data_IF_689794405357
#
_entry.id   IF_689794405357
#
_cell.length_a   1.000
_cell.length_b   1.000
_cell.length_c   1.000
_cell.angle_alpha   90.00
_cell.angle_beta   90.00
_cell.angle_gamma   90.00
#
_symmetry.space_group_name_H-M   'P 1'
#
loop_
_entity.id
_entity.type
_entity.pdbx_description
1 polymer ?
#
# COMPACT_ATOMS: atom_id res chain seq x y z
N UNK A 1 -18.53 -10.04 -9.99
CA UNK A 1 -19.23 -9.63 -8.78
C UNK A 1 -20.47 -9.13 -8.46
N UNK A 2 -20.49 -7.81 -8.85
CA UNK A 2 -21.89 -6.64 -8.95
C UNK A 2 -23.17 -7.67 -9.60
N UNK A 3 -23.20 -8.17 -10.58
CA UNK A 3 -24.18 -9.35 -11.01
C UNK A 3 -24.63 -10.47 -10.55
N UNK A 4 -23.49 -11.24 -9.89
CA UNK A 4 -23.59 -12.53 -9.08
C UNK A 4 -23.97 -12.05 -7.39
N UNK A 5 -23.84 -11.31 -7.15
CA UNK A 5 -23.80 -10.67 -5.49
C UNK A 5 -25.38 -10.32 -5.61
N UNK A 6 -26.12 -9.97 -6.20
CA UNK A 6 -27.61 -10.16 -5.94
C UNK A 6 -28.36 -11.55 -6.38
N UNK A 7 -28.01 -11.94 -7.60
CA UNK A 7 -28.23 -13.27 -7.81
C UNK A 7 -28.06 -14.21 -6.83
N UNK A 8 -27.09 -14.35 -6.16
CA UNK A 8 -26.93 -15.26 -5.09
C UNK A 8 -27.27 -14.62 -3.56
N UNK A 9 -27.63 -13.46 -3.04
CA UNK A 9 -27.44 -12.76 -1.85
C UNK A 9 -29.19 -13.06 -1.87
N UNK A 10 -29.81 -12.69 -2.73
CA UNK A 10 -31.42 -12.12 -3.00
C UNK A 10 -32.08 -13.80 -3.46
N UNK A 11 -31.70 -14.23 -4.53
CA UNK A 11 -32.35 -15.36 -4.93
C UNK A 11 -32.68 -14.65 -6.24
N UNK A 12 -32.62 -15.49 -7.47
CA UNK A 12 -33.83 -15.21 -8.50
C UNK A 12 -33.87 -16.54 -9.48
N UNK A 13 -34.91 -16.68 -9.54
CA UNK A 13 -35.86 -17.65 -10.42
C UNK A 13 -35.18 -19.14 -9.70
N UNK A 14 -34.67 -19.91 -10.45
CA UNK A 14 -33.87 -21.37 -9.49
C UNK A 14 -32.69 -21.40 -8.61
N UNK A 15 -32.42 -19.88 -8.39
CA UNK A 15 -31.29 -20.24 -7.72
C UNK A 15 -32.13 -19.21 -5.78
N UNK A 16 -32.00 -20.00 -5.58
CA UNK A 16 -32.56 -19.75 -3.79
C UNK A 16 -31.84 -18.86 -3.44
N UNK A 17 -32.37 -17.98 -2.71
CA UNK A 17 -31.99 -16.73 -1.86
C UNK A 17 -30.88 -17.37 -0.40
N UNK A 18 -29.60 -17.34 -0.52
CA UNK A 18 -28.28 -17.76 0.25
C UNK A 18 -27.91 -16.79 1.29
N UNK A 19 -28.30 -15.46 0.91
CA UNK A 19 -27.65 -13.65 2.35
C UNK A 19 -26.46 -14.19 2.16
N UNK A 20 -25.34 -14.14 3.47
CA UNK A 20 -23.86 -14.56 3.69
C UNK A 20 -23.61 -15.61 2.67
N UNK A 21 -23.61 -16.69 2.68
CA UNK A 21 -23.35 -17.35 1.90
C UNK A 21 -23.29 -17.41 0.23
N UNK A 22 -24.26 -16.76 -0.03
CA UNK A 22 -24.57 -16.35 -1.36
C UNK A 22 -23.50 -15.61 -2.02
N UNK A 23 -23.07 -14.68 -0.85
CA UNK A 23 -21.87 -13.35 -1.35
C UNK A 23 -20.49 -13.90 -1.43
N UNK A 24 -20.40 -14.79 -0.25
CA UNK A 24 -19.19 -15.56 -0.36
C UNK A 24 -18.67 -16.65 -1.33
N UNK A 25 -20.18 -17.17 -1.67
CA UNK A 25 -20.21 -18.18 -3.09
C UNK A 25 -19.80 -16.98 -4.78
N UNK A 26 -20.74 -15.70 -4.71
CA UNK A 26 -20.35 -15.16 -5.33
C UNK A 26 -18.99 -14.85 -5.93
N UNK A 27 -18.66 -14.36 -4.59
CA UNK A 27 -16.72 -13.94 -4.88
C UNK A 27 -15.94 -14.78 -5.24
N UNK A 28 -16.17 -15.93 -4.52
CA UNK A 28 -15.56 -17.47 -5.10
C UNK A 28 -15.39 -17.48 -6.73
N UNK A 29 -16.88 -17.18 -7.14
CA UNK A 29 -17.20 -17.80 -8.23
C UNK A 29 -16.64 -16.77 -9.20
N UNK A 30 -16.69 -15.07 -9.00
CA UNK A 30 -16.23 -14.45 -9.81
C UNK A 30 -14.24 -14.41 -10.06
N UNK A 31 -13.47 -14.43 -8.95
CA UNK A 31 -12.80 -14.76 -8.87
C UNK A 31 -11.83 -15.82 -9.44
N UNK A 32 -12.79 -17.16 -9.60
CA UNK A 32 -12.22 -18.39 -10.43
C UNK A 32 -12.38 -18.43 -11.97
N UNK A 33 -13.75 -16.78 -12.29
CA UNK A 33 -13.47 -16.47 -13.91
C UNK A 33 -12.65 -15.66 -14.17
N UNK A 34 -12.60 -14.96 -13.36
CA UNK A 34 -11.19 -13.78 -13.90
C UNK A 34 -10.00 -14.67 -13.94
N UNK A 35 -9.65 -15.62 -13.09
CA UNK A 35 -8.66 -16.33 -13.22
C UNK A 35 -8.65 -16.99 -14.25
N UNK A 36 -10.07 -17.48 -15.06
CA UNK A 36 -9.35 -18.43 -15.93
C UNK A 36 -9.58 -17.53 -17.49
N UNK A 37 -10.35 -16.38 -17.14
CA UNK A 37 -10.09 -15.43 -18.17
C UNK A 37 -8.58 -14.58 -18.46
N UNK A 38 -8.27 -14.47 -17.38
CA UNK A 38 -6.35 -14.06 -17.13
C UNK A 38 -5.59 -15.07 -17.67
N UNK A 39 -6.05 -16.64 -17.23
CA UNK A 39 -4.84 -17.53 -17.89
C UNK A 39 -4.60 -18.12 -19.27
N UNK A 40 -6.49 -18.13 -20.36
CA UNK A 40 -6.48 -17.90 -21.41
C UNK A 40 -5.97 -17.18 -22.36
N UNK A 41 -5.88 -15.72 -21.14
CA UNK A 41 -5.45 -14.70 -21.98
C UNK A 41 -3.86 -15.01 -22.04
N UNK A 42 -2.79 -15.54 -21.50
CA UNK A 42 -1.79 -15.52 -20.95
C UNK A 42 -1.10 -16.80 -21.90
N UNK A 43 -2.08 -17.81 -21.97
CA UNK A 43 -1.71 -18.78 -22.68
C UNK A 43 -1.68 -18.88 -24.27
N UNK A 44 -3.31 -17.95 -24.57
CA UNK A 44 -3.31 -18.21 -25.60
C UNK A 44 -2.62 -16.61 -26.78
N UNK A 45 -2.42 -15.48 -26.13
CA UNK A 45 -2.08 -14.40 -26.95
C UNK A 45 -0.71 -13.94 -26.49
N UNK A 46 -0.23 -14.37 -25.06
CA UNK A 46 1.73 -14.19 -24.63
C UNK A 46 2.35 -15.50 -24.66
N UNK A 47 1.55 -16.51 -24.77
CA UNK A 47 2.17 -17.99 -24.60
C UNK A 47 3.13 -17.96 -23.15
N UNK A 48 3.03 -17.27 -22.61
CA UNK A 48 3.47 -17.59 -21.30
C UNK A 48 3.28 -18.79 -20.59
N UNK A 49 2.36 -19.26 -20.38
CA UNK A 49 2.02 -21.13 -20.13
C UNK A 49 2.12 -21.81 -20.87
N UNK A 50 3.78 -22.83 -20.58
CA UNK A 50 4.48 -23.77 -21.38
C UNK A 50 4.01 -25.21 -20.24
N UNK A 51 3.48 -26.12 -21.01
CA UNK A 51 3.34 -27.48 -20.10
C UNK A 51 4.27 -28.02 -20.24
N UNK A 52 5.64 -27.81 -21.13
CA UNK A 52 6.93 -28.55 -21.52
C UNK A 52 7.50 -28.94 -20.10
N UNK A 53 8.06 -30.06 -20.11
CA UNK A 53 9.15 -29.93 -18.83
C UNK A 53 10.69 -29.35 -19.04
N UNK A 54 10.16 -28.86 -17.81
CA UNK A 54 11.41 -27.70 -17.41
C UNK A 54 11.99 -28.57 -16.86
N UNK A 55 14.03 -28.65 -16.99
CA UNK A 55 14.78 -29.13 -16.58
C UNK A 55 14.90 -28.67 -14.91
N UNK A 56 15.39 -29.85 -14.55
CA UNK A 56 15.03 -29.53 -12.41
C UNK A 56 15.58 -28.18 -12.52
N UNK A 57 17.17 -27.76 -13.04
CA UNK A 57 18.06 -27.12 -12.47
C UNK A 57 17.67 -25.21 -12.90
N UNK A 58 17.17 -25.27 -13.93
CA UNK A 58 16.01 -24.46 -14.34
C UNK A 58 15.26 -23.79 -13.54
N UNK A 59 14.64 -24.70 -12.96
CA UNK A 59 13.07 -24.51 -11.98
C UNK A 59 14.07 -24.01 -10.87
N UNK A 60 14.70 -24.78 -10.70
CA UNK A 60 15.88 -24.38 -8.92
C UNK A 60 16.06 -22.93 -9.37
N UNK A 61 16.87 -22.61 -10.33
CA UNK A 61 17.24 -21.54 -10.38
C UNK A 61 16.50 -19.96 -10.20
N UNK A 62 15.11 -20.92 -11.17
CA UNK A 62 14.26 -19.79 -11.30
C UNK A 62 13.65 -19.37 -10.17
N UNK A 63 12.96 -20.41 -9.41
CA UNK A 63 12.21 -20.46 -7.72
C UNK A 63 13.43 -20.01 -6.79
N UNK A 64 14.45 -19.80 -6.77
CA UNK A 64 15.51 -19.06 -5.79
C UNK A 64 15.12 -17.41 -6.24
N UNK A 65 15.11 -17.11 -7.36
CA UNK A 65 14.93 -16.10 -8.23
C UNK A 65 13.38 -15.24 -7.56
N UNK A 66 12.48 -16.01 -8.02
CA UNK A 66 10.95 -15.76 -7.41
C UNK A 66 11.39 -15.56 -6.01
N UNK A 67 11.72 -16.49 -5.11
CA UNK A 67 11.40 -16.68 -3.43
C UNK A 67 12.47 -15.21 -2.86
N UNK A 68 13.23 -15.16 -3.41
CA UNK A 68 14.55 -13.67 -3.06
C UNK A 68 13.42 -12.50 -3.29
N UNK A 69 12.76 -12.56 -4.18
CA UNK A 69 11.84 -11.13 -4.29
C UNK A 69 10.77 -11.13 -3.66
N UNK A 70 9.91 -12.52 -3.26
CA UNK A 70 8.78 -12.69 -3.04
C UNK A 70 8.72 -12.46 -1.78
N UNK A 71 9.83 -13.10 -0.56
CA UNK A 71 10.22 -13.19 0.93
C UNK A 71 9.98 -11.71 1.66
N UNK A 72 11.19 -10.81 0.77
CA UNK A 72 10.86 -9.06 1.07
C UNK A 72 9.47 -8.57 1.18
N UNK A 73 9.36 -8.85 0.02
CA UNK A 73 7.44 -8.31 -0.72
C UNK A 73 6.32 -8.92 0.73
N UNK A 74 6.54 -10.02 0.51
CA UNK A 74 5.75 -10.57 1.21
C UNK A 74 5.80 -9.96 2.69
N UNK A 75 7.25 -9.82 3.50
CA UNK A 75 7.09 -9.00 4.86
C UNK A 75 6.60 -7.87 4.88
N UNK A 76 7.13 -7.66 3.65
CA UNK A 76 6.22 -5.69 3.85
C UNK A 76 4.94 -5.31 3.80
N UNK A 77 4.31 -6.42 2.50
CA UNK A 77 2.54 -6.40 2.57
C UNK A 77 2.32 -7.20 4.51
N UNK A 78 2.64 -7.83 5.14
CA UNK A 78 2.30 -7.97 6.39
C UNK A 78 2.76 -7.33 6.95
N UNK A 79 3.42 -5.91 7.03
CA UNK A 79 3.41 -5.01 8.00
C UNK A 79 2.36 -4.09 8.16
N UNK A 80 1.74 -3.91 6.76
CA UNK A 80 0.27 -3.63 7.07
C UNK A 80 -0.87 -3.84 8.01
N UNK A 81 -1.08 -5.41 8.17
CA UNK A 81 -2.40 -5.53 8.40
C UNK A 81 -1.88 -6.37 10.17
N UNK A 82 -0.74 -6.07 10.34
CA UNK A 82 -0.23 -6.52 11.53
C UNK A 82 -0.14 -4.72 12.06
N UNK A 83 0.19 -4.04 11.48
CA UNK A 83 0.00 -2.21 12.30
C UNK A 83 -1.10 -2.30 12.37
N UNK A 84 -2.43 -2.22 11.64
CA UNK A 84 -3.69 -2.29 11.71
C UNK A 84 -4.07 -2.90 13.14
N UNK A 85 -3.52 -4.34 13.30
CA UNK A 85 -3.92 -4.87 14.33
C UNK A 85 -3.96 -4.31 15.80
N UNK A 86 -2.90 -3.66 15.72
CA UNK A 86 -1.99 -3.39 17.13
C UNK A 86 -2.21 -1.89 17.21
N UNK A 87 -2.56 -1.02 16.31
CA UNK A 87 -3.16 0.51 16.32
C UNK A 87 -5.00 0.19 16.63
N UNK A 88 -5.87 -0.80 16.45
CA UNK A 88 -6.68 -1.31 16.59
C UNK A 88 -7.18 -1.29 18.01
N UNK A 89 -5.96 -2.30 18.82
CA UNK A 89 -6.01 -2.97 19.72
C UNK A 89 -5.78 -1.78 21.04
N UNK A 90 -4.52 -0.60 20.62
CA UNK A 90 -4.60 0.32 21.51
C UNK A 90 -5.39 1.34 21.34
N UNK A 91 -6.07 1.73 20.12
CA UNK A 91 -7.23 2.08 20.03
C UNK A 91 -8.49 1.82 20.69
N UNK A 92 -9.01 0.14 20.91
CA UNK A 92 -9.61 -0.22 22.13
C UNK A 92 -9.78 -0.09 23.90
N UNK A 93 -8.21 0.51 23.93
CA UNK A 93 -7.95 0.97 25.44
C UNK A 93 -8.59 2.00 25.47
N UNK A 94 -9.44 3.00 24.58
CA UNK A 94 -9.79 4.06 24.90
C UNK A 94 -11.24 4.18 24.67
N UNK A 95 -11.59 2.50 24.78
CA UNK A 95 -13.23 2.06 24.43
C UNK A 95 -13.61 1.83 23.23
N UNK A 96 -14.91 1.19 22.92
CA UNK A 96 -15.34 0.74 21.98
C UNK A 96 -15.89 1.81 20.88
N UNK A 97 -16.40 2.85 21.71
CA UNK A 97 -16.61 3.86 20.90
C UNK A 97 -15.25 4.67 20.32
N UNK A 98 -14.56 4.60 20.64
CA UNK A 98 -13.05 4.95 19.83
C UNK A 98 -12.60 4.30 18.71
N UNK A 99 -12.99 2.90 19.12
CA UNK A 99 -12.66 2.31 17.54
C UNK A 99 -13.90 1.90 16.39
N UNK A 100 -15.56 2.03 16.99
CA UNK A 100 -16.07 2.24 15.82
C UNK A 100 -16.00 3.95 16.01
N UNK A 101 -15.64 5.14 15.98
CA UNK A 101 -15.13 5.72 15.53
C UNK A 101 -14.05 5.99 14.53
N UNK A 102 -12.87 5.33 14.80
CA UNK A 102 -12.08 5.33 13.97
C UNK A 102 -12.42 4.01 12.92
N UNK A 103 -12.47 3.12 12.89
CA UNK A 103 -13.19 2.11 12.08
C UNK A 103 -14.65 3.35 10.83
N UNK A 104 -14.98 4.07 11.37
CA UNK A 104 -16.39 4.78 10.49
C UNK A 104 -15.29 5.96 9.97
N UNK A 105 -14.37 6.64 10.10
CA UNK A 105 -13.64 7.57 10.07
C UNK A 105 -12.44 6.87 8.93
N UNK A 106 -12.23 5.97 9.16
CA UNK A 106 -11.30 4.86 8.10
C UNK A 106 -12.14 4.82 6.53
N UNK A 107 -13.15 4.27 6.97
CA UNK A 107 -13.59 4.35 5.44
C UNK A 107 -14.05 5.65 4.85
N UNK A 108 -14.50 6.57 4.86
CA UNK A 108 -14.33 7.81 5.03
C UNK A 108 -12.40 7.87 3.87
N UNK A 109 -11.58 8.00 4.57
CA UNK A 109 -10.54 7.98 4.69
C UNK A 109 -10.37 7.21 3.25
N UNK A 110 -10.67 6.01 3.06
CA UNK A 110 -10.73 5.28 1.86
C UNK A 110 -11.28 5.97 0.43
N UNK A 111 -11.71 6.83 0.25
CA UNK A 111 -12.41 7.87 -0.40
C UNK A 111 -11.82 8.76 -0.98
N UNK A 112 -10.96 9.47 -0.28
CA UNK A 112 -9.67 10.38 -0.58
C UNK A 112 -8.43 9.71 -1.05
N UNK A 113 -8.05 8.22 -1.05
CA UNK A 113 -7.35 7.71 -1.58
C UNK A 113 -7.43 6.53 -3.02
N UNK A 114 -8.96 6.57 -3.64
CA UNK A 114 -9.27 5.85 -4.21
C UNK A 114 -7.92 6.15 -5.66
N UNK A 115 -8.24 7.68 -6.47
CA UNK A 115 -7.35 8.47 -6.82
C UNK A 115 -5.79 7.82 -7.06
N UNK A 116 -5.21 8.29 -5.86
CA UNK A 116 -4.00 8.25 -5.97
C UNK A 116 -3.87 6.43 -6.03
N UNK A 117 -4.56 5.75 -5.16
CA UNK A 117 -4.15 4.70 -5.05
C UNK A 117 -4.09 3.70 -6.41
N UNK A 118 -4.84 4.56 -7.16
CA UNK A 118 -5.00 3.32 -8.26
C UNK A 118 -3.90 4.60 -9.52
N UNK A 119 -3.37 5.65 -9.22
CA UNK A 119 -1.98 5.88 -9.88
C UNK A 119 -0.66 5.37 -9.10
N UNK A 120 -0.91 4.95 -7.71
CA UNK A 120 0.45 3.70 -7.34
C UNK A 120 0.45 2.20 -7.76
N UNK A 121 -0.81 2.09 -8.19
CA UNK A 121 -0.89 0.60 -8.81
C UNK A 121 -0.41 0.77 -10.32
N UNK A 122 -0.66 1.62 -11.13
CA UNK A 122 0.09 1.81 -12.15
C UNK A 122 1.53 2.18 -12.44
N UNK A 123 1.98 3.09 -11.38
CA UNK A 123 3.08 3.33 -11.13
C UNK A 123 4.44 2.21 -11.15
N UNK A 124 3.69 1.19 -10.57
CA UNK A 124 4.55 -0.02 -10.24
C UNK A 124 5.07 -0.66 -11.57
N UNK A 125 4.23 -1.36 -12.56
CA UNK A 125 5.02 -1.67 -13.69
C UNK A 125 5.49 -0.78 -14.84
N UNK A 126 5.04 0.71 -14.48
CA UNK A 126 5.59 1.94 -15.52
C UNK A 126 6.80 1.87 -14.95
N UNK A 127 7.15 1.54 -13.33
CA UNK A 127 8.83 2.41 -13.24
C UNK A 127 9.63 1.04 -13.77
N UNK A 128 9.24 -0.53 -13.35
CA UNK A 128 9.41 -1.77 -13.61
C UNK A 128 10.11 -1.66 -15.11
N UNK A 129 8.91 -1.83 -16.01
CA UNK A 129 9.43 -1.17 -17.32
C UNK A 129 10.53 -0.20 -17.79
N UNK A 130 10.67 0.98 -17.55
CA UNK A 130 11.35 1.95 -17.53
C UNK A 130 12.38 1.42 -17.28
N UNK A 131 12.75 0.61 -16.09
CA UNK A 131 13.92 0.19 -15.40
C UNK A 131 14.63 -0.61 -15.82
N UNK A 132 13.83 -1.81 -16.72
CA UNK A 132 14.46 -2.44 -17.60
C UNK A 132 14.35 -2.04 -18.84
N UNK A 133 13.87 -1.16 -19.36
CA UNK A 133 14.34 -0.42 -20.63
C UNK A 133 15.76 0.55 -20.45
N UNK A 134 16.14 0.78 -19.09
CA UNK A 134 17.75 1.84 -18.76
C UNK A 134 17.14 3.10 -19.15
N UNK A 135 16.13 3.55 -19.02
CA UNK A 135 15.71 4.69 -19.16
C UNK A 135 15.25 5.52 -17.62
N UNK A 136 16.50 5.55 -17.24
CA UNK A 136 16.33 6.05 -15.92
C UNK A 136 15.67 7.67 -15.97
N UNK A 137 16.14 8.41 -16.92
CA UNK A 137 15.38 9.93 -17.05
C UNK A 137 13.87 9.86 -16.96
N UNK A 138 13.20 9.08 -17.28
CA UNK A 138 11.53 8.28 -17.15
C UNK A 138 11.35 8.35 -15.89
N UNK A 139 11.90 6.59 -15.42
CA UNK A 139 11.74 6.86 -13.52
C UNK A 139 11.70 8.06 -12.83
N UNK A 140 12.59 8.97 -12.80
CA UNK A 140 12.71 10.32 -12.54
C UNK A 140 11.60 11.25 -12.76
N UNK A 141 10.91 11.46 -13.56
CA UNK A 141 9.77 11.99 -13.91
C UNK A 141 8.66 11.46 -13.37
N UNK A 142 8.09 10.13 -13.79
CA UNK A 142 7.38 9.33 -12.89
C UNK A 142 7.22 9.80 -11.71
N UNK A 143 8.47 9.45 -11.04
CA UNK A 143 9.05 9.58 -9.29
C UNK A 143 8.15 11.29 -9.31
N UNK A 144 8.79 12.14 -9.72
CA UNK A 144 8.50 13.61 -9.40
C UNK A 144 7.12 13.60 -9.49
N UNK A 145 6.37 13.25 -10.62
CA UNK A 145 4.70 13.91 -10.99
C UNK A 145 3.98 12.87 -10.51
N UNK A 146 4.18 11.51 -9.97
CA UNK A 146 3.43 11.17 -8.94
C UNK A 146 3.70 11.75 -7.33
N UNK A 147 5.00 11.98 -6.75
CA UNK A 147 5.11 12.81 -5.62
C UNK A 147 4.30 14.13 -5.66
N UNK A 148 4.42 14.56 -6.66
CA UNK A 148 3.47 16.14 -6.64
C UNK A 148 2.43 15.55 -6.38
N UNK A 149 1.82 15.08 -7.46
CA UNK A 149 0.61 14.71 -7.43
C UNK A 149 0.00 13.84 -5.93
N UNK A 150 0.35 13.35 -5.66
CA UNK A 150 0.06 12.52 -3.93
C UNK A 150 -0.27 13.89 -3.11
N UNK A 151 1.30 14.63 -3.03
CA UNK A 151 1.07 15.58 -2.19
C UNK A 151 -0.22 16.80 -2.47
N UNK A 152 -0.25 17.30 -3.68
CA UNK A 152 -1.10 18.57 -3.91
C UNK A 152 -2.60 18.05 -3.95
N UNK A 153 -3.01 16.65 -4.41
CA UNK A 153 -4.27 16.13 -4.41
C UNK A 153 -4.71 16.01 -2.95
N UNK A 154 -3.89 15.32 -2.10
CA UNK A 154 -4.43 14.55 -1.05
C UNK A 154 -4.00 16.01 0.10
N UNK A 155 -3.14 17.37 -0.09
CA UNK A 155 -3.42 18.49 0.81
C UNK A 155 -4.73 18.80 0.48
N UNK A 156 -5.73 19.11 -1.20
CA UNK A 156 -6.79 19.58 -0.86
C UNK A 156 -7.78 18.63 -0.48
N UNK A 157 -7.42 17.61 -0.88
CA UNK A 157 -8.89 16.17 0.00
C UNK A 157 -8.75 16.66 1.58
N UNK A 158 -7.38 16.42 2.01
CA UNK A 158 -7.38 17.07 3.55
C UNK A 158 -7.95 18.48 4.12
N UNK A 159 -8.03 19.09 3.22
CA UNK A 159 -8.88 20.51 3.55
C UNK A 159 -10.72 20.13 3.49
N UNK A 160 -10.40 19.75 2.26
CA UNK A 160 -11.97 19.41 2.39
C UNK A 160 -12.72 18.73 3.26
N UNK A 161 -12.01 17.36 3.73
CA UNK A 161 -11.73 16.66 5.03
C UNK A 161 -11.97 17.58 6.35
N UNK A 162 -11.26 18.47 6.61
CA UNK A 162 -11.51 18.89 7.74
C UNK A 162 -12.21 19.73 7.86
N UNK A 163 -13.04 20.35 6.47
CA UNK A 163 -14.30 21.36 6.64
C UNK A 163 -15.36 20.54 6.65
N UNK A 164 -15.34 19.47 5.95
CA UNK A 164 -16.97 18.97 5.72
C UNK A 164 -16.88 17.57 6.92
N UNK A 165 -15.82 17.77 7.64
CA UNK A 165 -15.73 16.96 8.70
C UNK A 165 -17.39 16.35 9.55
N UNK A 166 -18.00 17.90 9.97
CA UNK A 166 -19.11 17.94 10.41
C UNK A 166 -20.48 17.47 9.57
N UNK A 167 -20.19 17.49 8.49
CA UNK A 167 -21.07 16.76 7.99
C UNK A 167 -21.14 15.56 7.22
N UNK A 168 -19.95 15.25 6.82
CA UNK A 168 -19.70 14.14 6.95
C UNK A 168 -19.90 12.79 7.42
N UNK A 169 -19.21 13.05 9.15
CA UNK A 169 -19.73 12.23 10.08
C UNK A 169 -21.14 12.21 10.24
N UNK A 170 -22.31 12.64 10.15
CA UNK A 170 -23.79 12.35 10.26
C UNK A 170 -24.21 11.49 9.10
N UNK A 171 -23.58 11.03 8.25
CA UNK A 171 -23.82 10.41 7.23
C UNK A 171 -23.86 9.19 7.91
N UNK A 172 -22.54 8.46 8.57
CA UNK A 172 -21.81 7.68 8.29
C UNK A 172 -21.76 7.00 10.15
N UNK A 173 -22.89 7.72 11.34
CA UNK A 173 -23.09 7.32 12.77
C UNK A 173 -24.25 8.18 13.44
N UNK A 174 -25.45 7.39 13.51
CA UNK A 174 -26.37 8.07 14.21
C UNK A 174 -26.01 8.31 16.08
N UNK A 175 -24.71 7.99 16.42
CA UNK A 175 -24.57 8.15 18.16
C UNK A 175 -23.51 9.43 17.91
N UNK A 176 -23.92 10.32 18.82
CA UNK A 176 -23.40 11.76 18.84
C UNK A 176 -21.53 11.50 19.65
N UNK A 177 -21.69 10.52 19.98
CA UNK A 177 -20.26 10.61 21.05
C UNK A 177 -19.05 9.51 19.59
N UNK A 178 -20.10 8.73 19.23
CA UNK A 178 -19.05 8.02 18.01
C UNK A 178 -19.00 9.75 16.89
N UNK A 179 -19.79 10.18 16.23
CA UNK A 179 -19.43 11.56 15.02
C UNK A 179 -18.43 12.20 16.45
N UNK A 180 -18.51 12.77 17.32
CA UNK A 180 -17.59 14.00 18.21
C UNK A 180 -16.34 13.44 17.93
N UNK A 181 -15.92 12.01 17.72
CA UNK A 181 -14.47 11.31 17.85
C UNK A 181 -13.79 10.90 16.43
N UNK A 182 -15.14 11.02 15.77
CA UNK A 182 -14.91 10.72 14.06
C UNK A 182 -14.30 12.41 13.36
N UNK A 183 -14.94 13.37 13.81
CA UNK A 183 -14.81 14.91 13.79
C UNK A 183 -12.81 15.09 14.23
N UNK A 184 -13.40 14.59 15.45
CA UNK A 184 -11.43 14.69 16.23
C UNK A 184 -10.38 13.70 14.97
N UNK A 185 -10.88 12.81 14.98
CA UNK A 185 -9.54 12.09 13.70
C UNK A 185 -9.88 13.00 12.31
N UNK A 186 -10.89 13.48 12.09
CA UNK A 186 -10.64 13.90 10.78
C UNK A 186 -10.25 15.04 10.45
N UNK A 187 -10.05 15.84 11.72
CA UNK A 187 -9.05 17.25 11.83
C UNK A 187 -7.96 16.84 11.65
N UNK A 188 -7.45 16.00 12.60
CA UNK A 188 -6.15 15.27 12.83
C UNK A 188 -5.17 14.60 11.74
N UNK A 189 -5.81 13.74 11.18
CA UNK A 189 -5.37 12.69 9.98
C UNK A 189 -4.88 13.05 9.30
N UNK A 190 -6.09 14.08 8.16
CA UNK A 190 -5.73 14.67 7.08
C UNK A 190 -4.55 15.32 6.78
N UNK A 191 -3.57 16.01 7.64
CA UNK A 191 -2.40 16.07 7.57
C UNK A 191 -1.39 15.52 7.59
N UNK A 192 -1.46 14.07 7.75
CA UNK A 192 -0.69 13.11 7.00
C UNK A 192 -0.91 12.54 5.54
N UNK A 193 -2.10 12.72 5.09
CA UNK A 193 -2.62 12.30 4.00
C UNK A 193 -1.27 12.21 2.55
N UNK A 194 -1.08 13.03 2.39
CA UNK A 194 0.16 13.41 1.43
C UNK A 194 1.38 12.50 1.67
N UNK A 195 1.80 12.74 2.46
CA UNK A 195 2.76 11.71 3.52
C UNK A 195 2.52 10.95 3.22
N UNK A 196 1.59 9.66 3.98
CA UNK A 196 1.51 8.28 3.70
C UNK A 196 1.54 7.85 2.13
N UNK A 197 1.01 8.63 1.69
CA UNK A 197 0.75 8.51 -0.07
C UNK A 197 2.22 8.64 -0.67
N UNK A 198 3.06 9.40 -0.60
CA UNK A 198 4.27 9.46 -0.80
C UNK A 198 5.20 8.62 -0.36
N UNK A 199 4.56 7.59 0.83
CA UNK A 199 5.66 6.57 1.56
C UNK A 199 5.36 5.40 0.53
N UNK A 200 3.97 5.28 0.39
CA UNK A 200 3.12 4.09 -0.72
C UNK A 200 3.87 4.13 -1.94
N UNK A 201 3.98 5.58 -2.42
CA UNK A 201 4.76 5.33 -3.93
C UNK A 201 6.08 5.13 -3.42
N UNK A 202 6.90 5.59 -2.84
CA UNK A 202 8.35 5.55 -2.86
C UNK A 202 8.93 3.53 -2.51
N UNK A 203 7.67 2.77 -1.93
CA UNK A 203 7.87 1.50 -1.61
C UNK A 203 7.78 1.28 -3.15
N UNK A 204 6.63 1.52 -3.74
CA UNK A 204 6.40 0.95 -5.55
C UNK A 204 7.52 1.14 -5.95
N UNK A 205 8.24 2.34 -5.68
CA UNK A 205 9.34 2.59 -6.84
C UNK A 205 10.25 2.10 -6.27
N UNK A 206 11.00 1.80 -5.24
CA UNK A 206 11.64 0.75 -4.46
C UNK A 206 12.06 -0.77 -5.36
N UNK A 207 10.50 -1.12 -5.02
CA UNK A 207 10.00 -2.52 -6.03
C UNK A 207 9.82 -2.54 -7.24
N UNK A 208 9.68 -1.75 -8.22
CA UNK A 208 9.71 -1.43 -9.53
C UNK A 208 11.05 -1.29 -9.89
N UNK A 209 12.14 -0.89 -9.13
CA UNK A 209 13.80 -0.58 -9.39
C UNK A 209 14.17 -2.18 -9.12
N UNK A 210 13.54 -3.39 -8.71
CA UNK A 210 13.91 -4.21 -8.68
C UNK A 210 14.89 -4.60 -6.89
N UNK A 211 14.70 -3.43 -5.53
CA UNK A 211 14.73 -4.12 -4.43
C UNK A 211 13.75 -3.75 -3.62
N UNK A 212 13.01 -4.86 -3.67
CA UNK A 212 11.82 -5.02 -3.00
C UNK A 212 12.39 -5.19 -1.28
N UNK A 213 13.51 -5.19 -0.67
CA UNK A 213 13.81 -5.79 0.40
C UNK A 213 13.68 -3.64 1.35
N UNK A 214 14.24 -3.08 0.30
CA UNK A 214 14.19 -1.37 0.51
C UNK A 214 12.56 -1.17 0.74
N UNK A 215 11.72 -1.42 0.06
CA UNK A 215 10.07 -1.43 -0.07
C UNK A 215 9.74 -2.12 1.63
N UNK A 216 9.83 -3.50 1.91
CA UNK A 216 10.00 -3.77 2.98
C UNK A 216 10.59 -3.31 4.00
N UNK A 217 11.92 -2.64 4.50
CA UNK A 217 12.48 -2.04 5.48
C UNK A 217 11.62 -0.71 5.72
N UNK A 218 11.66 0.24 4.80
CA UNK A 218 10.26 1.41 4.67
C UNK A 218 9.04 0.85 5.22
N UNK A 219 8.32 -0.31 5.13
CA UNK A 219 7.12 -0.16 5.95
C UNK A 219 7.35 -1.15 7.33
N UNK A 220 8.29 -1.62 7.25
CA UNK A 220 8.84 -2.11 8.66
C UNK A 220 9.32 -0.76 9.95
N UNK A 221 10.06 0.22 9.06
CA UNK A 221 10.48 1.45 9.76
C UNK A 221 9.29 2.37 10.03
N UNK A 222 8.42 2.39 9.25
CA UNK A 222 6.84 3.22 9.41
C UNK A 222 6.40 2.47 10.80
N UNK A 223 5.71 0.81 10.75
CA UNK A 223 5.11 0.50 11.43
C UNK A 223 5.51 0.26 12.74
N UNK A 224 6.73 -0.34 13.10
CA UNK A 224 7.60 -1.21 13.90
C UNK A 224 8.40 0.19 14.79
N UNK A 225 9.06 1.14 13.67
CA UNK A 225 10.01 2.36 15.15
C UNK A 225 9.23 3.42 15.23
N UNK A 226 8.21 3.84 14.09
CA UNK A 226 7.44 4.93 13.99
C UNK A 226 6.14 4.60 14.85
N UNK A 227 5.17 4.13 13.80
CA UNK A 227 3.75 3.93 14.63
C UNK A 227 3.24 3.45 16.18
N UNK A 228 4.33 1.92 16.03
CA UNK A 228 4.00 1.43 17.03
C UNK A 228 4.48 2.10 18.41
N UNK A 229 5.57 2.76 18.91
CA UNK A 229 6.35 3.46 19.48
C UNK A 229 5.39 4.81 19.70
N UNK A 230 4.96 5.35 18.75
CA UNK A 230 4.15 6.73 18.70
C UNK A 230 2.85 6.17 19.36
N UNK A 231 2.14 5.02 19.21
CA UNK A 231 0.52 4.75 19.63
C UNK A 231 1.09 4.37 21.25
N UNK A 232 1.90 3.55 21.63
CA UNK A 232 1.98 3.30 22.92
C UNK A 232 2.46 4.57 23.97
N UNK A 233 3.53 5.51 23.17
CA UNK A 233 3.02 6.67 23.92
C UNK A 233 1.81 7.20 24.39
N UNK A 234 1.30 7.40 23.11
CA UNK A 234 -0.23 8.11 23.30
C UNK A 234 -1.03 7.18 24.02
N UNK A 235 -1.01 5.92 24.17
CA UNK A 235 -1.82 5.40 25.48
C UNK A 235 -1.14 5.65 26.68
N UNK A 236 0.40 6.11 27.24
CA UNK A 236 0.87 6.04 28.08
C UNK A 236 0.36 7.60 28.77
N UNK A 237 0.01 8.37 27.65
CA UNK A 237 -0.28 9.94 28.02
C UNK A 237 -1.67 9.48 28.49
N UNK A 238 -2.61 8.82 28.08
CA UNK A 238 -3.91 8.09 28.21
C UNK A 238 -5.20 9.49 27.57
N UNK A 239 -4.48 9.37 26.03
CA UNK A 239 -4.93 10.67 25.17
C UNK A 239 -5.45 10.36 23.51
N UNK A 240 -6.59 10.10 23.32
CA UNK A 240 -7.01 9.35 22.30
C UNK A 240 -6.83 10.74 20.78
N UNK A 241 -6.36 11.90 21.43
CA UNK A 241 -6.16 12.50 20.60
C UNK A 241 -4.58 12.78 20.15
N UNK A 242 -3.54 12.41 20.92
CA UNK A 242 -2.32 11.95 20.81
C UNK A 242 -2.02 10.63 19.93
N UNK A 243 -3.17 9.65 20.15
CA UNK A 243 -3.08 8.76 19.52
C UNK A 243 -2.88 8.70 17.91
N UNK A 244 -3.63 9.65 17.42
CA UNK A 244 -4.28 10.24 15.75
C UNK A 244 -3.01 10.83 15.66
N UNK A 245 -2.36 11.79 16.27
CA UNK A 245 -1.79 12.65 16.07
C UNK A 245 0.00 11.37 15.89
N UNK A 246 -0.05 10.63 16.45
CA UNK A 246 0.95 9.45 16.94
C UNK A 246 0.99 9.01 15.18
N UNK A 247 0.08 8.65 14.86
CA UNK A 247 -0.31 8.01 13.50
C UNK A 247 -0.32 8.70 12.28
N UNK A 248 -0.43 10.43 12.10
CA UNK A 248 -0.32 11.64 11.58
C UNK A 248 1.65 11.78 11.41
N UNK A 249 1.83 11.59 12.74
CA UNK A 249 3.43 12.16 12.74
C UNK A 249 4.25 11.06 12.27
N UNK A 250 3.83 9.52 12.59
CA UNK A 250 4.47 8.50 12.02
C UNK A 250 4.38 8.28 10.22
N UNK A 251 2.48 8.75 9.77
CA UNK A 251 2.89 8.84 8.26
C UNK A 251 3.53 9.90 7.55
N UNK A 252 3.98 10.91 8.34
CA UNK A 252 4.84 12.19 7.96
C UNK A 252 5.99 12.10 7.59
N UNK A 253 6.91 11.63 8.53
CA UNK A 253 8.24 10.74 8.92
C UNK A 253 8.53 10.02 7.87
N UNK A 254 7.28 9.06 8.29
CA UNK A 254 7.88 7.82 7.09
C UNK A 254 7.55 8.61 5.95
N UNK A 255 6.91 9.25 5.18
CA UNK A 255 6.69 9.66 3.65
C UNK A 255 7.75 10.83 3.34
N UNK A 256 8.75 11.24 4.66
CA UNK A 256 9.65 12.01 4.61
C UNK A 256 10.97 11.01 4.18
N UNK A 257 10.90 10.13 4.63
CA UNK A 257 12.31 9.23 4.75
C UNK A 257 11.89 8.35 3.41
N UNK A 258 11.00 8.16 3.06
CA UNK A 258 10.59 7.26 1.55
C UNK A 258 11.09 8.17 0.33
N UNK A 259 10.92 9.54 0.47
CA UNK A 259 10.44 10.77 -0.16
C UNK A 259 12.58 10.88 -0.80
N UNK A 260 13.17 10.93 0.55
CA UNK A 260 14.79 11.41 0.60
C UNK A 260 15.18 10.10 0.11
N UNK A 261 15.15 8.62 0.46
CA UNK A 261 15.64 7.48 0.15
C UNK A 261 15.28 7.51 -1.64
N UNK A 262 14.04 7.76 -1.84
CA UNK A 262 13.54 7.47 -3.37
C UNK A 262 14.30 8.60 -4.31
N UNK A 263 14.44 9.98 -3.96
CA UNK A 263 15.45 11.09 -4.18
C UNK A 263 17.04 10.76 -4.40
N UNK A 264 17.41 10.06 -3.45
CA UNK A 264 19.21 10.17 -3.42
C UNK A 264 19.17 9.06 -4.50
N UNK A 265 18.55 7.43 -4.38
CA UNK A 265 18.23 6.45 -5.39
C UNK A 265 18.52 7.25 -6.87
N UNK A 266 17.39 7.85 -7.46
CA UNK A 266 17.45 8.34 -8.73
C UNK A 266 18.78 9.29 -8.59
N UNK A 267 19.26 9.84 -8.12
CA UNK A 267 20.70 10.99 -8.13
C UNK A 267 21.58 9.51 -8.45
N UNK A 268 21.55 8.46 -8.05
CA UNK A 268 22.71 7.40 -7.86
C UNK A 268 22.76 6.80 -9.16
N UNK A 269 21.48 6.69 -10.04
CA UNK A 269 21.18 6.13 -11.28
C UNK A 269 21.78 6.79 -12.51
N UNK A 270 22.63 5.61 -13.26
CA UNK A 270 23.24 6.38 -14.98
C UNK A 270 22.96 7.08 -15.70
N UNK A 271 23.41 7.53 -16.22
CA UNK A 271 22.53 7.65 -17.77
C UNK A 271 21.66 6.70 -18.68
N UNK A 272 20.90 7.15 -19.26
CA UNK A 272 19.75 6.47 -19.90
C UNK A 272 20.70 5.60 -21.02
N UNK A 273 20.42 4.29 -20.82
CA UNK A 273 20.73 3.10 -22.22
C UNK A 273 21.77 2.65 -21.67
N UNK A 274 22.81 2.83 -20.00
CA UNK A 274 24.18 2.03 -19.57
C UNK A 274 22.86 1.09 -18.71
N UNK A 275 23.87 -0.28 -18.16
CA UNK A 275 23.35 -0.88 -17.41
C UNK A 275 23.77 -0.36 -15.93
N UNK A 276 22.41 -0.77 -15.00
CA UNK A 276 23.04 -0.14 -13.90
C UNK A 276 23.93 -0.71 -13.03
N UNK A 277 24.73 -0.15 -12.41
CA UNK A 277 26.08 -0.58 -12.00
C UNK A 277 26.05 -2.42 -11.54
N UNK A 278 26.38 -3.00 -11.40
CA UNK A 278 26.46 -4.41 -11.39
C UNK A 278 26.21 -4.57 -10.05
N UNK A 279 24.98 -5.08 -9.60
CA UNK A 279 24.90 -5.36 -7.72
C UNK A 279 26.12 -6.57 -7.47
N UNK A 280 27.41 -6.02 -7.26
CA UNK A 280 28.03 -7.05 -6.74
C UNK A 280 27.37 -7.30 -5.57
N UNK A 281 27.62 -9.24 -5.59
CA UNK A 281 27.23 -10.01 -4.24
C UNK A 281 26.85 -9.10 -3.12
N UNK A 282 26.07 -8.29 -2.82
CA UNK A 282 26.05 -8.06 -1.47
C UNK A 282 25.56 -8.58 -0.85
N UNK A 283 26.05 -9.31 0.33
CA UNK A 283 25.37 -10.29 1.59
C UNK A 283 23.72 -9.35 1.82
N UNK A 284 22.56 -10.24 1.72
CA UNK A 284 21.65 -9.73 1.82
C UNK A 284 21.08 -8.96 2.96
N UNK A 285 22.16 -8.98 4.69
CA UNK A 285 21.85 -7.88 5.45
C UNK A 285 22.49 -6.31 5.02
N UNK A 286 23.36 -6.59 3.97
CA UNK A 286 23.90 -5.41 3.41
C UNK A 286 23.00 -4.21 2.22
N UNK A 287 21.83 -5.36 1.90
CA UNK A 287 21.18 -4.67 0.78
C UNK A 287 20.00 -3.40 1.69
N UNK A 288 19.56 -3.73 2.76
CA UNK A 288 18.95 -2.36 3.20
C UNK A 288 19.73 -1.14 2.91
N UNK A 289 20.86 -0.90 2.91
CA UNK A 289 21.59 0.18 2.72
C UNK A 289 21.70 1.01 1.34
N UNK A 290 21.23 2.18 1.32
CA UNK A 290 21.32 2.43 0.20
C UNK A 290 22.73 2.20 -0.84
N UNK A 291 22.91 1.78 -1.76
CA UNK A 291 23.93 1.40 -2.60
C UNK A 291 24.83 2.58 -2.87
N UNK A 292 26.34 2.90 -2.25
CA UNK A 292 27.19 3.18 -3.02
C UNK A 292 27.65 2.96 -4.08
N UNK A 293 28.24 3.30 -5.20
CA UNK A 293 28.32 3.63 -6.62
C UNK A 293 29.65 2.76 -5.53
N UNK A 294 30.14 1.62 -6.11
CA UNK A 294 31.65 1.04 -6.28
C UNK A 294 32.33 1.29 -7.61
N UNK A 295 32.81 2.18 -7.70
CA UNK A 295 34.11 2.27 -8.55
C UNK A 295 34.30 1.11 -9.44
N UNK A 296 33.99 0.36 -10.53
CA UNK A 296 35.28 -0.60 -11.09
C UNK A 296 36.33 0.33 -11.75
#
# INVERSE_FOLDING_TARGET
NVILDPLFIMGCGPVPAMGIRGAAIATVASQFISALVVLAVLARRHGLILFSGMPFQILKTTWTVIVRYAVPSTIGMLMMPIGSAIVTKVTACFGITAVAASAAAGRLEMVAFVFPMALGIALLPMIGQNYGARLYSRINQCRRFAMRFAFLFLAVMGVIYIIAAPQLVRLFSPDPEVRKLMVLYMRIIPFGFGMIEIHRYATFFFTGCAQPAVSAWLNALRILVLMIPLSLFALWLNSLPMLFAARMLADVLAGGIGCWMAHRMTRSLPEDGRAPYVYVKRPWYLSFLPGTPVKG
#
